data_IF_220032966809
#
_entry.id   IF_220032966809
#
_cell.length_a   1.000
_cell.length_b   1.000
_cell.length_c   1.000
_cell.angle_alpha   90.00
_cell.angle_beta   90.00
_cell.angle_gamma   90.00
#
_symmetry.space_group_name_H-M   'P 1'
#
loop_
_entity.id
_entity.type
_entity.pdbx_description
1 polymer ?
#
# COMPACT_ATOMS: atom_id res chain seq x y z
N UNK A 1 7.75 1.69 -9.57
CA UNK A 1 6.96 2.08 -8.44
C UNK A 1 7.92 2.00 -7.09
N UNK A 2 8.23 2.84 -6.36
CA UNK A 2 9.16 2.93 -5.06
C UNK A 2 8.42 2.02 -4.46
N UNK A 3 6.89 2.08 -3.77
CA UNK A 3 6.56 1.35 -2.86
C UNK A 3 6.92 -0.21 -3.10
N UNK A 4 6.83 -1.35 -2.25
CA UNK A 4 6.76 -2.22 -2.30
C UNK A 4 6.10 -3.50 -1.11
N UNK A 5 5.65 -4.50 -1.68
CA UNK A 5 4.94 -5.50 -0.81
C UNK A 5 5.66 -5.41 0.58
N UNK A 6 5.08 -5.20 1.63
CA UNK A 6 5.60 -5.26 3.22
C UNK A 6 5.95 -4.60 3.73
N UNK A 7 6.04 -3.11 2.60
CA UNK A 7 6.37 -1.91 3.32
C UNK A 7 5.55 -1.17 3.96
N UNK A 8 5.87 -0.29 5.27
CA UNK A 8 4.91 0.42 6.27
C UNK A 8 4.79 1.52 5.44
N UNK A 9 3.50 1.95 5.45
CA UNK A 9 3.12 3.21 4.75
C UNK A 9 1.81 4.13 5.57
N UNK A 10 1.85 5.62 5.29
CA UNK A 10 0.83 6.03 5.71
C UNK A 10 -0.26 6.63 4.91
N UNK A 11 -1.52 7.03 4.93
CA UNK A 11 -2.45 7.11 3.83
C UNK A 11 -2.63 8.91 4.10
N UNK A 12 -2.37 9.25 2.81
CA UNK A 12 -2.39 10.85 3.09
C UNK A 12 -3.38 12.04 2.68
N UNK A 13 -3.89 10.49 1.25
CA UNK A 13 -5.39 11.53 1.24
C UNK A 13 -6.72 10.41 1.01
N UNK A 14 -7.90 10.70 1.01
CA UNK A 14 -9.14 10.00 1.19
C UNK A 14 -9.45 9.67 2.25
N UNK A 15 -10.63 9.18 2.47
CA UNK A 15 -11.45 8.71 3.59
C UNK A 15 -10.63 8.23 4.95
N UNK A 16 -9.28 7.28 4.34
CA UNK A 16 -8.12 6.65 5.44
C UNK A 16 -7.25 7.23 5.22
N UNK A 17 -7.15 8.60 5.21
CA UNK A 17 -6.49 9.71 5.78
C UNK A 17 -5.82 9.74 6.95
N UNK A 18 -4.32 9.41 6.80
CA UNK A 18 -3.96 8.99 8.34
C UNK A 18 -3.65 7.45 8.80
N UNK A 19 -4.27 6.71 8.56
CA UNK A 19 -3.75 5.57 8.38
C UNK A 19 -2.25 5.05 8.50
N UNK A 20 -2.08 3.97 9.10
CA UNK A 20 -0.65 3.56 9.08
C UNK A 20 -1.28 1.90 9.28
N UNK A 21 -0.16 1.33 8.30
CA UNK A 21 -0.24 -0.01 7.97
C UNK A 21 0.97 -0.90 6.76
N UNK A 22 0.72 -2.00 6.65
CA UNK A 22 1.73 -2.37 5.47
C UNK A 22 1.14 -2.34 4.27
N UNK A 23 1.72 -2.51 2.72
CA UNK A 23 1.32 -2.93 1.71
C UNK A 23 1.10 -4.68 1.68
N UNK A 24 0.29 -4.87 1.36
CA UNK A 24 -0.03 -6.07 0.84
C UNK A 24 0.21 -6.77 -0.32
N UNK A 25 0.26 -5.65 -1.17
CA UNK A 25 0.44 -6.41 -2.83
C UNK A 25 0.70 -5.11 -3.29
N UNK A 26 1.39 -4.82 -4.62
CA UNK A 26 1.66 -3.70 -5.46
C UNK A 26 1.29 -4.08 -6.82
N UNK A 27 0.91 -3.57 -7.64
CA UNK A 27 0.22 -3.54 -8.80
C UNK A 27 0.55 -2.11 -9.91
N UNK A 28 2.21 -2.82 -10.03
CA UNK A 28 3.14 -1.35 -10.91
C UNK A 28 2.50 -0.72 -11.96
N UNK A 29 2.21 -1.82 -12.80
CA UNK A 29 1.97 -1.39 -14.21
C UNK A 29 0.54 -0.19 -13.94
N UNK A 30 -0.43 -0.12 -13.40
CA UNK A 30 -1.76 0.58 -12.85
C UNK A 30 -1.38 1.56 -11.92
N UNK A 31 -0.05 1.73 -11.18
CA UNK A 31 0.26 2.65 -10.14
C UNK A 31 -0.46 2.23 -9.16
N UNK A 32 -0.87 0.93 -8.93
CA UNK A 32 -1.77 0.80 -7.47
C UNK A 32 -1.21 0.34 -6.49
N UNK A 33 -1.97 0.05 -5.22
CA UNK A 33 -1.60 -0.73 -4.40
C UNK A 33 -2.56 -0.99 -3.45
N UNK A 34 -2.12 -2.14 -3.00
CA UNK A 34 -3.52 -2.81 -1.34
C UNK A 34 -2.75 -2.76 -0.41
N UNK A 35 -3.17 -1.83 0.37
CA UNK A 35 -2.54 -1.93 1.70
C UNK A 35 -3.28 -2.41 2.85
N UNK A 36 -3.21 -3.29 3.68
CA UNK A 36 -4.50 -3.90 5.16
C UNK A 36 -5.03 -2.51 5.56
N UNK A 37 -6.44 -3.30 5.86
CA UNK A 37 -7.24 -2.07 6.41
C UNK A 37 -7.46 -1.35 6.33
N UNK A 38 -7.24 -0.35 4.66
CA UNK A 38 -7.38 0.98 3.99
C UNK A 38 -8.59 0.20 2.70
N UNK A 39 -9.27 1.32 2.31
CA UNK A 39 -9.87 1.15 1.30
C UNK A 39 -10.74 -0.09 1.51
N UNK A 40 -11.22 -0.16 2.70
CA UNK A 40 -12.37 -1.71 2.83
C UNK A 40 -13.63 -1.56 2.20
N UNK A 41 -14.00 -2.66 1.58
CA UNK A 41 -15.30 -2.64 0.81
C UNK A 41 -16.04 -3.81 1.03
N UNK A 42 -17.18 -4.05 1.51
CA UNK A 42 -18.25 -5.22 1.64
C UNK A 42 -18.31 -5.71 0.05
N UNK A 43 -18.01 -6.73 -0.33
CA UNK A 43 -18.54 -7.23 -1.41
C UNK A 43 -19.00 -8.73 -1.11
N UNK A 44 -20.53 -8.88 -1.74
CA UNK A 44 -21.49 -10.04 -2.29
C UNK A 44 -20.97 -10.64 -2.79
N UNK A 45 -20.68 -11.89 -2.37
CA UNK A 45 -20.03 -13.25 -3.06
C UNK A 45 -21.21 -14.13 -3.43
N UNK A 46 -21.59 -13.91 -4.09
CA UNK A 46 -22.69 -15.50 -4.97
C UNK A 46 -21.62 -16.90 -4.87
N UNK A 47 -22.86 -17.26 -4.35
CA UNK A 47 -22.99 -18.96 -4.27
C UNK A 47 -22.13 -19.62 -5.56
N UNK A 48 -21.32 -20.55 -5.03
CA UNK A 48 -20.72 -20.91 -6.51
C UNK A 48 -21.11 -22.03 -6.07
N UNK A 49 -21.54 -22.62 -5.71
CA UNK A 49 -22.29 -23.93 -5.57
C UNK A 49 -23.82 -24.33 -5.23
N UNK A 50 -24.57 -25.24 -6.10
CA UNK A 50 -25.93 -25.24 -5.47
C UNK A 50 -26.54 -25.27 -4.05
N UNK A 51 -25.41 -25.56 -3.28
CA UNK A 51 -25.85 -25.61 -1.73
C UNK A 51 -24.93 -24.91 -0.93
N UNK A 52 -24.53 -23.86 -1.71
CA UNK A 52 -23.23 -22.63 -0.39
C UNK A 52 -24.49 -21.36 -0.55
N UNK A 53 -24.49 -21.15 0.46
CA UNK A 53 -25.04 -19.33 0.28
C UNK A 53 -23.78 -18.46 0.39
N UNK A 54 -24.33 -17.38 -0.60
CA UNK A 54 -23.59 -15.93 -0.77
C UNK A 54 -22.93 -15.28 0.27
N UNK A 55 -21.90 -14.53 0.20
CA UNK A 55 -21.42 -14.28 1.57
C UNK A 55 -20.90 -12.67 1.51
N UNK A 56 -21.14 -12.15 2.39
CA UNK A 56 -20.78 -10.79 2.56
C UNK A 56 -19.56 -10.67 2.97
N UNK A 57 -18.62 -9.64 2.18
CA UNK A 57 -17.00 -10.32 3.06
C UNK A 57 -16.19 -8.74 2.21
N UNK A 58 -15.20 -8.23 3.75
CA UNK A 58 -14.87 -7.20 3.45
C UNK A 58 -13.25 -7.55 2.96
N UNK A 59 -13.19 -6.85 1.81
CA UNK A 59 -11.99 -6.67 1.61
C UNK A 59 -11.31 -5.43 1.07
N UNK A 60 -9.89 -5.28 1.11
CA UNK A 60 -9.61 -4.21 0.87
C UNK A 60 -8.95 -4.11 -0.85
N UNK A 61 -9.57 -3.11 -0.73
CA UNK A 61 -9.46 -2.45 -2.39
C UNK A 61 -8.42 -1.84 -2.87
N UNK A 62 -7.85 -1.46 -4.32
CA UNK A 62 -6.18 -0.85 -4.45
C UNK A 62 -6.44 0.63 -4.85
N UNK A 63 -5.64 1.22 -4.19
CA UNK A 63 -5.47 2.72 -4.17
C UNK A 63 -4.60 3.07 -5.10
N UNK A 64 -4.55 4.61 -5.05
CA UNK A 64 -3.42 5.24 -6.52
C UNK A 64 -2.23 5.22 -5.04
N UNK A 65 -1.03 4.63 -5.51
CA UNK A 65 0.06 4.70 -4.60
C UNK A 65 0.81 6.15 -4.37
N UNK A 66 -0.27 7.32 -5.25
CA UNK A 66 0.22 8.46 -5.07
C UNK A 66 -0.52 9.10 -3.61
N UNK A 67 -1.53 7.78 -3.20
CA UNK A 67 -2.04 8.51 -1.73
C UNK A 67 -1.39 7.87 -0.77
N UNK A 68 -0.10 7.68 -0.73
CA UNK A 68 0.15 6.89 0.52
C UNK A 68 1.58 7.52 0.33
N UNK A 69 1.94 7.50 1.65
CA UNK A 69 3.88 7.66 1.69
C UNK A 69 4.36 6.65 2.41
N UNK A 70 5.36 5.77 2.21
CA UNK A 70 6.44 5.30 2.94
C UNK A 70 6.67 5.74 4.53
N UNK A 71 6.79 4.91 5.79
CA UNK A 71 6.58 5.30 6.91
C UNK A 71 8.59 5.55 7.47
N UNK A 72 8.93 6.35 7.82
CA UNK A 72 10.24 6.09 8.49
C UNK A 72 9.96 6.59 10.12
N UNK A 73 9.97 5.72 11.08
CA UNK A 73 9.32 5.78 11.88
C UNK A 73 8.04 6.21 12.13
N UNK A 74 7.96 7.23 12.61
CA UNK A 74 6.31 7.61 13.00
C UNK A 74 5.80 8.39 11.82
N UNK A 75 6.64 8.87 10.69
CA UNK A 75 6.37 10.03 9.78
C UNK A 75 5.93 9.20 8.30
N UNK A 76 6.16 10.25 7.60
CA UNK A 76 5.21 10.04 6.10
C UNK A 76 6.94 10.87 5.46
N UNK A 77 7.59 10.10 4.52
CA UNK A 77 8.43 10.56 4.28
C UNK A 77 9.03 10.27 2.48
N UNK A 78 9.22 10.94 1.62
CA UNK A 78 9.41 10.58 0.58
C UNK A 78 10.79 10.25 0.32
N UNK A 79 10.54 8.85 -0.86
CA UNK A 79 11.42 8.16 -1.44
C UNK A 79 12.29 8.96 -2.35
N UNK A 80 13.78 8.99 -2.10
CA UNK A 80 14.53 9.00 -3.12
C UNK A 80 15.44 7.52 -3.87
N UNK A 81 16.22 7.67 -4.84
CA UNK A 81 16.98 6.68 -5.01
C UNK A 81 18.45 6.91 -4.61
N UNK A 82 19.16 6.36 -4.20
CA UNK A 82 20.94 6.16 -4.04
C UNK A 82 21.36 5.25 -5.38
N UNK A 83 22.44 5.89 -5.85
CA UNK A 83 23.50 4.57 -5.85
C UNK A 83 23.93 4.47 -5.24
N UNK A 84 24.64 2.83 -4.99
CA UNK A 84 25.50 2.67 -4.25
C UNK A 84 26.23 1.68 -4.83
N UNK A 85 27.88 1.61 -5.56
CA UNK A 85 28.34 0.82 -6.94
C UNK A 85 27.48 0.87 -7.59
N UNK A 86 26.82 -0.63 -8.08
CA UNK A 86 26.22 -0.45 -9.29
C UNK A 86 24.45 -0.80 -8.94
N UNK A 87 24.39 -0.88 -7.78
CA UNK A 87 22.58 -1.04 -7.09
C UNK A 87 22.38 0.42 -6.65
N UNK A 88 20.92 0.90 -7.19
CA UNK A 88 20.38 1.62 -6.97
C UNK A 88 19.51 1.15 -5.53
N UNK A 89 19.33 2.06 -4.66
CA UNK A 89 18.60 2.02 -3.32
C UNK A 89 17.88 2.79 -2.80
N UNK A 90 16.52 2.51 -2.21
CA UNK A 90 15.53 3.82 -1.86
C UNK A 90 16.33 4.05 -0.53
N UNK A 91 15.81 5.58 -0.56
CA UNK A 91 16.60 6.51 0.48
C UNK A 91 15.23 7.37 0.83
N UNK A 92 15.21 7.47 2.58
CA UNK A 92 14.72 9.10 2.42
C UNK A 92 15.16 9.82 2.18
N UNK A 93 13.99 10.67 1.62
CA UNK A 93 14.72 12.13 1.17
C UNK A 93 14.85 12.92 2.52
N UNK A 94 13.84 12.67 4.06
CA UNK A 94 14.54 13.36 4.87
C UNK A 94 15.78 13.38 5.45
N UNK A 95 16.23 12.39 5.36
CA UNK A 95 17.47 11.48 6.32
C UNK A 95 18.64 11.31 5.60
N UNK A 96 18.37 10.38 4.54
CA UNK A 96 19.54 10.13 3.51
C UNK A 96 19.18 8.76 3.68
N UNK A 97 19.24 8.43 5.01
CA UNK A 97 18.75 6.60 5.06
C UNK A 97 18.14 5.69 4.24
N UNK A 98 18.92 5.00 4.00
CA UNK A 98 18.33 3.57 3.16
C UNK A 98 17.05 3.04 4.11
N UNK A 99 16.24 3.17 3.16
CA UNK A 99 14.94 2.48 3.21
C UNK A 99 14.48 1.45 2.94
#
# INVERSE_FOLDING_TARGET
MKIKKNDSVIVIAGKDKGKTSKVVKCMPKDNLIIVEGVNMKKKHERARKANSKGQIIEKAMPIHVSNVMLLEGKKGVRVGKKLIGEKRVRVSRKTGKEI
#
